data_IF_720350052995
#
_entry.id   IF_720350052995
#
_cell.length_a   1.000
_cell.length_b   1.000
_cell.length_c   1.000
_cell.angle_alpha   90.00
_cell.angle_beta   90.00
_cell.angle_gamma   90.00
#
_symmetry.space_group_name_H-M   'P 1'
#
loop_
_entity.id
_entity.type
_entity.pdbx_description
1 polymer ?
#
# COMPACT_ATOMS: atom_id res chain seq x y z
N UNK A 1 3.81 -6.80 -21.35
CA UNK A 1 3.42 -8.32 -20.99
C UNK A 1 2.72 -7.79 -19.51
N UNK A 2 1.98 -7.63 -19.48
CA UNK A 2 0.87 -7.39 -18.57
C UNK A 2 1.39 -9.20 -17.15
N UNK A 3 2.15 -9.01 -16.50
CA UNK A 3 2.14 -9.97 -15.53
C UNK A 3 1.26 -9.92 -14.35
N UNK A 4 0.22 -10.59 -14.83
CA UNK A 4 -1.14 -10.50 -13.48
C UNK A 4 -0.19 -11.10 -12.29
N UNK A 5 0.12 -10.76 -11.25
CA UNK A 5 0.43 -11.00 -9.80
C UNK A 5 -0.88 -11.60 -9.70
N UNK A 6 -0.78 -12.71 -10.07
CA UNK A 6 -2.03 -14.35 -9.13
C UNK A 6 -1.15 -14.22 -7.76
N UNK A 7 -1.57 -13.30 -6.90
CA UNK A 7 -1.66 -13.69 -5.37
C UNK A 7 -2.52 -14.25 -5.23
N UNK A 8 -2.37 -15.24 -4.71
CA UNK A 8 -3.05 -16.71 -3.96
C UNK A 8 -3.33 -17.96 -5.06
N UNK A 9 -2.30 -18.46 -4.81
CA UNK A 9 -2.64 -20.18 -5.33
C UNK A 9 -2.46 -20.37 -3.44
N UNK A 10 -3.82 -21.38 -3.34
CA UNK A 10 -4.12 -21.52 -2.45
C UNK A 10 -2.32 -22.54 -1.69
N UNK A 11 -1.92 -22.52 -0.61
CA UNK A 11 -0.48 -23.14 -0.73
C UNK A 11 -1.34 -24.71 -0.51
N UNK A 12 -0.58 -25.55 -1.22
CA UNK A 12 -1.52 -27.09 -1.20
C UNK A 12 -0.99 -28.15 -0.21
N UNK A 13 -0.22 -27.15 1.00
CA UNK A 13 -0.47 -27.76 2.50
C UNK A 13 -0.69 -27.59 3.45
N UNK A 14 -2.22 -26.52 3.13
CA UNK A 14 -2.99 -26.02 4.15
C UNK A 14 -4.18 -27.23 4.19
N UNK A 15 -3.94 -28.31 4.90
CA UNK A 15 -5.64 -29.32 5.08
C UNK A 15 -6.17 -28.54 6.35
N UNK A 16 -7.42 -28.21 5.91
CA UNK A 16 -8.84 -28.63 6.27
C UNK A 16 -8.66 -27.96 7.74
N UNK A 17 -8.57 -26.96 7.92
CA UNK A 17 -9.32 -25.73 8.93
C UNK A 17 -10.65 -25.33 8.23
N UNK A 18 -11.91 -26.01 8.89
CA UNK A 18 -13.22 -25.08 7.79
C UNK A 18 -12.81 -23.22 7.46
N UNK A 19 -12.98 -22.83 6.39
CA UNK A 19 -12.60 -21.29 6.44
C UNK A 19 -13.66 -20.92 7.60
N UNK A 20 -13.65 -20.50 8.45
CA UNK A 20 -14.42 -19.46 9.12
C UNK A 20 -15.50 -19.08 8.16
N UNK A 21 -17.18 -19.64 8.91
CA UNK A 21 -18.15 -19.34 8.38
C UNK A 21 -18.10 -17.68 8.46
N UNK A 22 -18.10 -17.08 7.61
CA UNK A 22 -18.66 -15.12 7.99
C UNK A 22 -19.84 -15.80 8.19
N UNK A 23 -20.31 -15.53 9.28
CA UNK A 23 -21.88 -15.20 9.47
C UNK A 23 -22.93 -14.21 8.53
N UNK A 24 -23.84 -15.12 8.27
CA UNK A 24 -24.49 -14.71 6.86
C UNK A 24 -25.40 -13.14 7.41
N UNK A 25 -25.05 -12.60 8.71
CA UNK A 25 -25.25 -11.24 9.43
C UNK A 25 -24.03 -10.36 9.34
N UNK A 26 -24.04 -9.61 8.20
CA UNK A 26 -23.08 -8.75 8.37
C UNK A 26 -23.06 -7.64 9.79
N UNK A 27 -22.36 -7.82 10.64
CA UNK A 27 -22.43 -6.63 11.56
C UNK A 27 -22.35 -5.48 11.04
N UNK A 28 -22.68 -4.79 10.84
CA UNK A 28 -23.33 -3.24 10.83
C UNK A 28 -21.71 -2.62 11.58
N UNK A 29 -20.58 -2.45 10.64
CA UNK A 29 -19.60 -1.63 11.36
C UNK A 29 -19.34 -0.74 10.55
N UNK A 30 -19.65 0.12 10.91
CA UNK A 30 -18.94 1.78 9.95
C UNK A 30 -18.08 1.86 9.24
N UNK A 31 -17.07 1.03 10.04
CA UNK A 31 -15.41 0.90 8.81
C UNK A 31 -15.46 0.12 7.86
N UNK A 32 -16.01 0.84 6.74
CA UNK A 32 -15.87 0.37 5.18
C UNK A 32 -14.44 0.52 5.21
N UNK A 33 -13.38 -0.29 4.97
CA UNK A 33 -12.59 -0.19 4.00
C UNK A 33 -12.33 0.60 2.54
N UNK A 34 -11.83 1.13 2.32
CA UNK A 34 -11.00 1.54 0.97
C UNK A 34 -10.00 1.20 0.52
N UNK A 35 -9.62 0.94 -0.64
CA UNK A 35 -8.49 0.61 -1.01
C UNK A 35 -8.17 1.21 -2.40
N UNK A 36 -6.93 2.12 -2.64
CA UNK A 36 -6.75 2.73 -3.66
C UNK A 36 -4.87 2.22 -4.35
N UNK A 37 -5.33 1.42 -5.44
CA UNK A 37 -4.10 1.04 -5.88
C UNK A 37 -3.80 1.73 -7.01
N UNK A 38 -2.38 2.10 -6.93
CA UNK A 38 -1.33 2.76 -8.33
C UNK A 38 -0.71 2.65 -8.77
N UNK A 39 -0.56 2.19 -10.17
CA UNK A 39 0.74 2.09 -10.72
C UNK A 39 1.24 3.73 -11.32
N UNK A 40 2.70 3.96 -11.53
CA UNK A 40 3.25 4.94 -11.53
C UNK A 40 4.19 4.36 -12.88
N UNK A 41 4.37 4.97 -14.11
CA UNK A 41 5.43 4.85 -14.92
C UNK A 41 5.69 6.25 -15.45
N UNK A 42 6.79 5.98 -16.01
CA UNK A 42 8.00 7.53 -16.47
C UNK A 42 8.58 8.22 -15.44
N UNK A 43 8.91 7.74 -14.32
CA UNK A 43 9.22 8.11 -13.11
C UNK A 43 10.46 9.19 -13.64
N UNK A 44 11.08 10.15 -12.62
CA UNK A 44 12.58 9.99 -12.55
C UNK A 44 12.89 9.39 -11.23
N UNK A 45 14.07 8.55 -12.49
CA UNK A 45 14.56 7.41 -11.47
C UNK A 45 15.08 7.68 -10.38
N UNK A 46 15.89 8.92 -10.29
CA UNK A 46 17.02 9.71 -9.61
C UNK A 46 15.49 9.99 -8.40
N UNK A 47 14.50 10.28 -8.56
CA UNK A 47 13.73 10.45 -6.98
C UNK A 47 13.09 9.08 -6.51
N UNK A 48 12.62 8.07 -7.30
CA UNK A 48 12.44 6.56 -7.02
C UNK A 48 13.87 5.75 -6.14
N UNK A 49 14.55 6.23 -6.43
CA UNK A 49 15.95 5.87 -5.68
C UNK A 49 16.67 7.25 -4.45
N UNK A 50 15.46 7.90 -4.49
CA UNK A 50 15.64 8.67 -3.07
C UNK A 50 14.79 8.71 -1.87
N UNK A 51 15.50 7.50 -0.58
CA UNK A 51 14.83 7.21 0.50
C UNK A 51 13.85 8.51 1.27
N UNK A 52 14.79 9.33 1.56
CA UNK A 52 14.19 10.95 1.98
C UNK A 52 13.17 11.40 0.85
N UNK A 53 13.54 11.88 -0.12
CA UNK A 53 11.63 12.14 -0.81
C UNK A 53 10.64 11.24 -0.56
N UNK A 54 11.19 10.08 -0.85
CA UNK A 54 9.85 9.00 -0.98
C UNK A 54 9.27 8.69 0.97
N UNK A 55 9.85 9.29 1.55
CA UNK A 55 9.53 9.49 2.91
C UNK A 55 8.92 10.48 3.10
N UNK A 56 9.20 11.95 2.79
CA UNK A 56 8.30 12.99 2.88
C UNK A 56 7.50 12.52 1.74
N UNK A 57 7.42 12.37 0.70
CA UNK A 57 5.94 11.97 -0.13
C UNK A 57 4.79 11.13 0.52
N UNK A 58 5.05 9.95 1.02
CA UNK A 58 4.43 9.31 1.87
C UNK A 58 3.65 9.62 2.99
N UNK A 59 4.73 10.74 3.73
CA UNK A 59 4.03 11.41 5.01
C UNK A 59 3.05 12.25 4.44
N UNK A 60 3.02 12.96 3.82
CA UNK A 60 2.38 14.22 2.98
C UNK A 60 1.10 13.04 1.97
N UNK A 61 1.00 12.35 1.75
CA UNK A 61 0.84 11.52 1.32
C UNK A 61 -0.62 11.33 2.12
N UNK A 62 -0.35 10.93 3.79
CA UNK A 62 -1.22 10.34 4.67
C UNK A 62 -2.00 11.82 4.90
N UNK A 63 -1.13 12.85 5.06
CA UNK A 63 -1.94 13.93 5.44
C UNK A 63 -3.10 14.36 4.49
N UNK A 64 -2.47 14.59 3.44
CA UNK A 64 -3.67 14.47 2.27
C UNK A 64 -4.77 13.48 2.56
N UNK A 65 -4.68 12.20 2.57
CA UNK A 65 -5.96 11.23 2.90
C UNK A 65 -6.46 11.52 4.17
N UNK A 66 -6.12 12.45 4.70
CA UNK A 66 -6.63 12.83 6.13
C UNK A 66 -6.76 11.69 7.40
N UNK A 67 -5.19 11.01 7.03
CA UNK A 67 -4.87 10.00 7.81
C UNK A 67 -4.17 10.04 8.77
N UNK A 68 -4.17 9.23 9.82
CA UNK A 68 -3.28 9.76 11.12
C UNK A 68 -1.97 8.81 10.84
N UNK A 69 -0.64 9.11 10.62
CA UNK A 69 0.63 8.59 10.37
C UNK A 69 0.75 8.09 12.21
N UNK A 70 1.24 6.91 11.99
CA UNK A 70 1.78 6.13 13.32
C UNK A 70 2.96 5.97 13.38
N UNK A 71 3.59 5.43 12.31
CA UNK A 71 4.95 4.94 12.15
C UNK A 71 5.46 4.66 10.30
N UNK A 72 6.17 5.33 10.09
CA UNK A 72 7.34 5.22 8.81
C UNK A 72 8.32 4.32 8.71
N UNK A 73 8.32 3.44 7.95
CA UNK A 73 9.29 2.81 7.43
C UNK A 73 10.16 2.66 6.28
N UNK A 74 10.93 2.82 6.22
CA UNK A 74 11.72 2.64 4.58
C UNK A 74 12.84 2.12 4.69
N UNK A 75 13.03 1.42 3.19
CA UNK A 75 14.35 0.50 3.08
C UNK A 75 14.99 1.22 1.51
N UNK A 76 16.00 0.60 1.63
CA UNK A 76 16.55 1.36 0.15
C UNK A 76 17.55 0.27 0.20
N UNK A 77 17.15 -0.21 -1.62
CA UNK A 77 18.05 -2.12 -1.20
C UNK A 77 19.51 -1.30 -1.98
N UNK A 78 20.02 -2.44 -2.67
CA UNK A 78 21.38 -2.15 -3.62
C UNK A 78 21.25 -2.96 -4.39
N UNK A 79 21.19 -3.06 -5.81
CA UNK A 79 22.21 -1.31 -6.18
C UNK A 79 21.08 -0.11 -6.25
N UNK A 80 19.53 -0.14 -5.90
CA UNK A 80 18.65 0.50 -6.17
C UNK A 80 17.51 -0.02 -5.69
N UNK A 81 16.67 1.41 -5.75
CA UNK A 81 15.05 0.94 -5.57
C UNK A 81 14.82 0.92 -4.01
N UNK A 82 13.95 1.63 -3.76
CA UNK A 82 12.72 1.92 -2.37
C UNK A 82 11.67 0.97 -2.09
N UNK A 83 11.66 0.79 -0.44
CA UNK A 83 10.27 0.43 -0.69
C UNK A 83 10.11 0.92 1.16
N UNK A 84 8.91 1.71 1.00
CA UNK A 84 8.27 2.66 2.11
C UNK A 84 6.81 2.01 1.93
N UNK A 85 6.54 1.84 4.06
CA UNK A 85 5.52 1.48 4.73
C UNK A 85 4.88 2.10 5.71
N UNK A 86 4.21 2.82 5.75
CA UNK A 86 3.61 4.00 6.51
C UNK A 86 2.39 2.77 7.20
N UNK A 87 2.13 3.10 8.19
CA UNK A 87 1.29 2.71 9.38
C UNK A 87 0.46 3.59 10.09
N UNK A 88 -0.76 3.90 9.91
CA UNK A 88 -1.80 4.51 9.81
C UNK A 88 -2.94 4.57 11.05
N UNK A 89 -3.21 5.01 12.06
CA UNK A 89 -4.03 4.63 12.93
C UNK A 89 -5.37 3.87 11.82
N UNK A 90 -5.53 4.12 10.32
CA UNK A 90 -6.88 3.50 10.14
C UNK A 90 -6.08 2.60 8.85
N UNK A 91 -5.11 2.12 8.46
CA UNK A 91 -4.78 1.25 7.80
C UNK A 91 -3.04 1.48 7.73
N UNK A 92 -3.02 1.49 6.51
CA UNK A 92 -1.55 1.81 5.69
C UNK A 92 -1.69 2.33 3.92
N UNK A 93 -0.34 2.90 4.15
CA UNK A 93 0.28 3.16 2.50
C UNK A 93 1.27 2.68 2.44
N UNK A 94 1.64 1.86 1.34
CA UNK A 94 3.03 1.44 1.09
C UNK A 94 3.19 1.85 -0.06
N UNK A 95 4.70 1.86 -0.87
CA UNK A 95 5.16 2.30 -1.74
C UNK A 95 6.16 1.18 -1.92
N UNK A 96 6.17 0.57 -3.54
CA UNK A 96 7.79 0.08 -4.38
C UNK A 96 8.54 0.97 -5.16
N UNK A 97 9.59 0.89 -5.38
CA UNK A 97 9.63 1.49 -6.43
C UNK A 97 10.87 0.47 -6.97
N UNK A 98 10.99 1.08 -8.59
CA UNK A 98 11.57 0.17 -9.83
C UNK A 98 12.66 1.32 -10.29
N UNK A 99 14.03 2.00 -9.97
CA UNK A 99 14.12 3.09 -10.25
C UNK A 99 14.41 2.95 -11.93
N UNK A 100 15.29 2.02 -12.33
CA UNK A 100 15.82 1.28 -13.76
C UNK A 100 14.41 0.77 -14.77
N UNK A 101 13.33 1.05 -14.03
CA UNK A 101 12.01 0.93 -14.88
C UNK A 101 11.02 2.29 -14.97
N UNK A 102 11.54 3.05 -14.51
CA UNK A 102 10.18 4.52 -14.00
C UNK A 102 9.38 4.37 -13.32
N UNK A 103 9.82 2.51 -12.59
CA UNK A 103 8.00 2.17 -11.97
C UNK A 103 8.00 2.42 -10.92
N UNK A 104 7.11 2.76 -10.05
CA UNK A 104 6.67 2.48 -8.71
C UNK A 104 5.31 2.07 -8.43
N UNK A 105 5.13 1.29 -8.05
CA UNK A 105 3.45 0.32 -7.41
C UNK A 105 3.23 0.98 -5.93
N UNK A 106 2.12 1.44 -5.73
CA UNK A 106 1.43 2.04 -4.20
C UNK A 106 0.54 1.70 -4.51
N UNK A 107 -0.13 1.10 -2.49
CA UNK A 107 -1.45 0.77 -2.67
C UNK A 107 -1.24 1.87 -1.23
N UNK A 108 -2.63 2.31 -1.02
CA UNK A 108 -3.06 3.08 0.29
C UNK A 108 -4.62 2.05 0.32
N UNK A 109 -4.40 1.83 1.45
CA UNK A 109 -6.07 1.34 2.27
C UNK A 109 -6.24 2.21 3.70
N UNK A 110 -7.40 2.44 3.68
CA UNK A 110 -7.57 3.07 4.35
C UNK A 110 -9.40 2.88 5.32
N UNK A 111 -9.52 2.79 6.28
CA UNK A 111 -10.82 2.71 6.83
C UNK A 111 -11.26 4.21 7.46
N UNK A 112 -12.41 3.89 7.95
CA UNK A 112 -13.14 5.71 8.46
C UNK A 112 -13.82 6.51 7.25
N UNK A 113 -14.49 6.80 7.67
CA UNK A 113 -15.28 8.13 6.94
C UNK A 113 -14.89 9.19 6.53
N UNK A 114 -13.35 9.73 7.26
CA UNK A 114 -12.93 10.89 7.44
C UNK A 114 -11.75 10.62 6.91
N UNK A 115 -11.59 9.00 5.85
CA UNK A 115 -10.19 8.93 5.14
C UNK A 115 -10.46 9.41 3.55
N UNK A 116 -9.68 10.02 2.63
CA UNK A 116 -9.46 9.84 1.51
C UNK A 116 -8.65 9.30 0.50
N UNK A 117 -8.36 7.78 0.51
CA UNK A 117 -7.28 7.51 -0.05
C UNK A 117 -6.88 7.56 -1.14
N UNK A 118 -8.14 7.98 -2.06
CA UNK A 118 -7.46 8.74 -3.66
C UNK A 118 -7.08 9.78 -3.58
N UNK A 119 -6.93 10.58 -2.57
CA UNK A 119 -6.03 11.85 -2.14
C UNK A 119 -4.56 11.43 -1.53
N UNK A 120 -4.39 10.50 -1.24
CA UNK A 120 -2.79 10.21 -1.47
C UNK A 120 -2.18 9.90 -2.24
N UNK A 121 -2.95 9.00 -3.64
CA UNK A 121 -2.74 8.78 -4.73
C UNK A 121 -2.78 10.25 -5.88
#
# INVERSE_FOLDING_TARGET
MNQRLSCLHPNPGWSGAAAPQLSSTPAISDAVGKHCILELYDCQSSRLDDEAFLRDTITTAAKRAGATLLNLITHRFEPQGVTGLALLAESHISIHTWPESGYAAVDVFTCGDHTMPERAC
#
